data_IF_747636544961
#
_entry.id   IF_747636544961
#
_cell.length_a   1.000
_cell.length_b   1.000
_cell.length_c   1.000
_cell.angle_alpha   90.00
_cell.angle_beta   90.00
_cell.angle_gamma   90.00
#
_symmetry.space_group_name_H-M   'P 1'
#
loop_
_entity.id
_entity.type
_entity.pdbx_description
1 polymer ?
#
# COMPACT_ATOMS: atom_id res chain seq x y z
N UNK A 1 -19.00 13.28 11.99
CA UNK A 1 -18.25 12.65 10.94
C UNK A 1 -17.28 13.60 10.42
N UNK A 2 -15.79 13.78 10.20
CA UNK A 2 -15.05 14.74 10.05
C UNK A 2 -15.32 14.62 8.60
N UNK A 3 -15.35 15.69 7.70
CA UNK A 3 -15.53 16.14 6.54
C UNK A 3 -14.15 16.55 6.04
N UNK A 4 -13.66 15.33 5.30
CA UNK A 4 -12.69 14.97 4.97
C UNK A 4 -12.50 15.83 3.68
N UNK A 5 -11.38 16.31 2.78
CA UNK A 5 -11.50 16.50 1.54
C UNK A 5 -11.09 14.69 0.10
N UNK A 6 -11.77 15.58 -0.39
CA UNK A 6 -12.12 14.34 -1.24
C UNK A 6 -11.50 13.39 -1.89
N UNK A 7 -10.05 14.60 -2.02
CA UNK A 7 -8.66 13.83 -2.16
C UNK A 7 -8.14 13.02 -1.37
N UNK A 8 -8.35 13.36 0.12
CA UNK A 8 -8.21 12.28 1.43
C UNK A 8 -8.65 11.21 1.12
N UNK A 9 -10.10 11.48 0.86
CA UNK A 9 -11.04 10.09 0.97
C UNK A 9 -10.71 8.94 -0.25
N UNK A 10 -10.33 9.83 -1.37
CA UNK A 10 -9.73 8.59 -1.95
C UNK A 10 -8.73 8.12 -1.95
N UNK A 11 -7.55 9.09 -1.36
CA UNK A 11 -6.42 8.00 -0.74
C UNK A 11 -6.76 7.14 0.43
N UNK A 12 -7.40 7.46 1.01
CA UNK A 12 -7.91 6.62 2.49
C UNK A 12 -8.61 5.43 1.56
N UNK A 13 -9.29 5.57 0.61
CA UNK A 13 -9.43 4.06 -0.01
C UNK A 13 -8.68 3.22 -0.83
N UNK A 14 -7.52 3.92 -1.16
CA UNK A 14 -6.64 3.33 -2.43
C UNK A 14 -5.96 2.60 -1.00
N UNK A 15 -5.62 3.19 0.34
CA UNK A 15 -4.78 2.63 1.06
C UNK A 15 -5.45 1.00 1.74
N UNK A 16 -6.78 1.38 1.94
CA UNK A 16 -7.87 0.43 2.15
C UNK A 16 -7.61 -1.04 1.77
N UNK A 17 -7.46 -0.37 0.16
CA UNK A 17 -7.66 -1.31 -1.00
C UNK A 17 -6.30 -2.11 -0.68
N UNK A 18 -5.24 -1.10 -1.00
CA UNK A 18 -3.85 -2.09 -0.59
C UNK A 18 -3.87 -3.11 0.73
N UNK A 19 -4.36 -2.74 2.14
CA UNK A 19 -4.20 -3.77 3.27
C UNK A 19 -5.56 -5.42 2.46
N UNK A 20 -6.36 -4.96 2.15
CA UNK A 20 -7.02 -5.87 1.51
C UNK A 20 -6.40 -6.94 0.54
N UNK A 21 -5.44 -6.16 -0.37
CA UNK A 21 -4.69 -7.00 -1.06
C UNK A 21 -3.14 -7.83 -0.40
N UNK A 22 -3.10 -7.77 0.58
CA UNK A 22 -2.15 -8.13 2.21
C UNK A 22 -3.15 -9.57 2.74
N UNK A 23 -2.82 -10.79 2.31
CA UNK A 23 -3.25 -12.32 2.65
C UNK A 23 -3.85 -12.04 4.14
N UNK A 24 -4.57 -12.10 5.07
CA UNK A 24 -4.67 -12.21 6.35
C UNK A 24 -3.24 -13.34 7.03
N UNK A 25 -3.58 -14.44 6.42
CA UNK A 25 -2.24 -15.25 6.83
C UNK A 25 -0.94 -14.53 7.22
N UNK A 26 -0.51 -13.59 6.44
CA UNK A 26 0.48 -12.84 6.44
C UNK A 26 0.74 -12.49 7.88
N UNK A 27 1.51 -12.76 8.30
CA UNK A 27 2.37 -12.35 9.78
C UNK A 27 2.83 -10.76 9.63
N UNK A 28 1.71 -9.87 9.57
CA UNK A 28 1.99 -8.88 9.75
C UNK A 28 2.73 -7.51 11.29
N UNK A 29 3.64 -7.64 11.00
CA UNK A 29 3.97 -7.11 12.16
C UNK A 29 3.06 -5.92 13.35
N UNK A 30 2.81 -6.43 14.15
CA UNK A 30 2.11 -5.82 14.94
C UNK A 30 2.23 -4.55 15.07
N UNK A 31 3.60 -4.19 15.38
CA UNK A 31 3.98 -2.62 15.27
C UNK A 31 3.57 -1.52 14.07
N UNK A 32 3.69 -2.09 12.78
CA UNK A 32 3.44 -1.60 11.80
C UNK A 32 2.14 -1.55 11.47
N UNK A 33 1.37 -2.52 11.69
CA UNK A 33 -0.48 -2.45 11.29
C UNK A 33 -0.57 -1.57 12.52
N UNK A 34 -0.33 -1.46 13.90
CA UNK A 34 -1.10 -0.39 14.51
C UNK A 34 -0.61 1.12 14.57
N UNK A 35 0.76 1.22 13.54
CA UNK A 35 1.47 2.20 13.19
C UNK A 35 0.47 2.72 11.71
N UNK A 36 0.01 1.93 10.89
CA UNK A 36 -0.85 2.26 9.90
C UNK A 36 -2.43 2.47 10.88
N UNK A 37 -3.00 2.18 11.25
CA UNK A 37 -3.92 2.41 11.99
C UNK A 37 -4.35 3.63 12.86
N UNK A 38 -3.04 3.82 13.27
CA UNK A 38 -2.68 5.39 14.00
C UNK A 38 -2.62 6.28 13.09
N UNK A 39 -2.25 6.62 12.16
CA UNK A 39 -2.18 7.13 11.35
C UNK A 39 -3.42 7.77 10.42
N UNK A 40 -4.39 6.23 9.67
CA UNK A 40 -5.57 6.76 9.55
C UNK A 40 -6.51 7.53 10.29
N UNK A 41 -6.61 6.87 11.91
CA UNK A 41 -7.08 7.76 12.37
C UNK A 41 -6.80 9.49 12.58
N UNK A 42 -5.64 9.38 13.00
CA UNK A 42 -4.98 11.06 12.65
C UNK A 42 -5.30 11.40 11.19
N UNK A 43 -5.31 10.99 10.53
CA UNK A 43 -5.37 11.68 8.79
C UNK A 43 -3.98 11.93 8.33
N UNK A 44 -3.02 11.13 8.59
CA UNK A 44 -1.81 11.28 8.12
C UNK A 44 -1.66 9.76 7.09
N UNK A 45 -2.58 10.55 6.00
CA UNK A 45 -2.46 9.40 4.78
C UNK A 45 -0.63 8.91 4.09
N UNK A 46 -0.05 9.79 4.47
CA UNK A 46 1.27 9.12 4.24
C UNK A 46 2.22 8.65 4.74
N UNK A 47 2.12 9.15 6.33
CA UNK A 47 2.46 7.69 7.18
C UNK A 47 1.58 6.19 7.02
N UNK A 48 0.74 6.67 6.92
CA UNK A 48 0.17 5.11 6.37
C UNK A 48 0.47 4.51 5.40
N UNK A 49 0.71 5.26 4.32
CA UNK A 49 1.31 4.77 3.16
C UNK A 49 2.44 3.95 3.50
N UNK A 50 3.40 4.60 4.46
CA UNK A 50 4.75 4.13 4.78
C UNK A 50 4.81 2.75 5.61
N UNK A 51 3.98 2.43 6.58
CA UNK A 51 3.88 1.46 6.84
C UNK A 51 3.16 0.52 6.14
N UNK A 52 2.37 0.57 5.27
CA UNK A 52 1.97 -0.75 4.25
C UNK A 52 3.09 -0.46 3.39
N UNK A 53 3.53 0.38 3.02
CA UNK A 53 5.12 -0.04 2.15
C UNK A 53 6.00 -1.01 2.87
N UNK A 54 6.09 -0.93 3.80
CA UNK A 54 7.19 -1.37 5.31
C UNK A 54 6.43 -2.86 5.02
N UNK A 55 5.02 -3.12 5.57
CA UNK A 55 4.67 -4.48 5.60
C UNK A 55 4.60 -5.70 3.78
N UNK A 56 4.75 -4.70 2.87
CA UNK A 56 4.69 -5.32 1.59
C UNK A 56 6.01 -5.51 1.18
N UNK A 57 7.28 -4.54 1.78
CA UNK A 57 8.36 -5.17 1.66
C UNK A 57 8.75 -6.64 2.36
N UNK A 58 8.24 -6.80 3.99
CA UNK A 58 8.67 -8.21 4.02
C UNK A 58 7.74 -9.01 3.77
N UNK A 59 6.92 -8.99 2.95
CA UNK A 59 6.01 -9.52 2.38
C UNK A 59 5.89 -9.84 0.95
N UNK A 60 6.91 -10.90 -0.03
CA UNK A 60 6.98 -11.20 -1.30
C UNK A 60 6.72 -12.57 -1.58
N UNK A 61 6.06 -12.98 -2.90
CA UNK A 61 5.97 -13.97 -3.70
C UNK A 61 4.61 -14.55 -3.16
N UNK A 62 3.54 -13.48 -3.48
CA UNK A 62 2.21 -14.24 -3.01
C UNK A 62 1.37 -13.48 -4.46
N UNK A 63 0.06 -14.13 -5.12
CA UNK A 63 -0.33 -14.22 -6.18
C UNK A 63 -1.09 -12.43 -6.11
N UNK A 64 -1.50 -11.93 -4.98
CA UNK A 64 -1.97 -10.48 -4.93
C UNK A 64 -1.29 -9.62 -4.93
N UNK A 65 0.49 -9.68 -4.60
CA UNK A 65 1.24 -8.95 -4.47
C UNK A 65 1.46 -7.52 -5.41
N UNK A 66 1.43 -7.95 -6.62
CA UNK A 66 0.98 -7.37 -7.54
C UNK A 66 -0.31 -6.29 -7.61
N UNK A 67 -1.26 -6.50 -7.04
CA UNK A 67 -2.53 -5.41 -6.59
C UNK A 67 -1.99 -4.60 -6.09
N UNK A 68 -1.80 -5.12 -4.52
CA UNK A 68 -1.31 -4.59 -3.28
C UNK A 68 -0.37 -3.46 -3.96
N UNK A 69 0.49 -3.38 -4.61
CA UNK A 69 1.67 -2.57 -4.89
C UNK A 69 1.00 -1.54 -6.32
N UNK A 70 0.04 -1.79 -6.65
CA UNK A 70 -1.28 -0.96 -7.60
C UNK A 70 -1.69 -0.50 -6.97
N UNK A 71 -2.52 -0.44 -5.63
CA UNK A 71 -3.07 0.76 -4.81
C UNK A 71 -2.06 1.43 -4.41
N UNK A 72 -0.90 1.18 -3.82
CA UNK A 72 0.05 2.15 -3.23
C UNK A 72 0.30 2.87 -4.11
N UNK A 73 0.47 2.34 -5.76
CA UNK A 73 1.03 3.46 -6.38
C UNK A 73 -0.01 4.14 -6.84
N UNK A 74 -1.60 4.12 -7.00
CA UNK A 74 -2.71 5.35 -7.10
C UNK A 74 -2.23 6.17 -6.02
N UNK A 75 -2.10 5.45 -4.65
CA UNK A 75 -2.75 6.54 -3.41
C UNK A 75 -1.38 7.19 -3.65
N UNK A 76 -0.53 7.02 -3.38
CA UNK A 76 0.76 7.73 -3.56
C UNK A 76 0.77 8.81 -4.77
N UNK A 77 -0.44 8.56 -6.46
CA UNK A 77 0.02 9.99 -6.96
C UNK A 77 -1.63 10.34 -6.36
N UNK A 78 -2.30 10.23 -6.18
CA UNK A 78 -3.38 10.67 -4.89
C UNK A 78 -2.92 11.80 -4.23
N UNK A 79 -1.50 11.52 -3.29
CA UNK A 79 -1.26 12.37 -2.71
C UNK A 79 0.08 12.85 -3.07
N UNK A 80 0.30 13.02 -4.30
CA UNK A 80 1.24 13.94 -4.88
C UNK A 80 3.18 13.28 -4.35
N UNK A 81 2.58 12.43 -4.04
CA UNK A 81 3.96 11.70 -3.60
C UNK A 81 5.05 10.78 -4.92
N UNK A 82 5.36 12.01 -5.53
CA UNK A 82 5.62 10.94 -6.73
C UNK A 82 6.97 9.83 -6.27
N UNK A 83 7.86 10.32 -5.87
CA UNK A 83 9.19 9.22 -5.41
C UNK A 83 8.69 7.88 -4.87
N UNK A 84 8.04 7.68 -4.09
CA UNK A 84 6.92 7.00 -4.12
C UNK A 84 6.13 5.76 -5.18
N UNK A 85 5.45 6.93 -5.86
CA UNK A 85 5.17 6.12 -7.07
C UNK A 85 6.03 5.56 -7.72
N UNK A 86 6.83 6.45 -8.11
CA UNK A 86 8.35 5.78 -8.66
C UNK A 86 8.47 4.38 -8.28
N UNK A 87 8.88 3.94 -7.30
CA UNK A 87 9.20 2.80 -6.55
C UNK A 87 8.07 1.49 -6.60
N UNK A 88 6.84 2.03 -6.37
CA UNK A 88 5.89 1.35 -6.58
C UNK A 88 5.51 0.81 -7.85
N UNK A 89 5.78 1.38 -9.07
CA UNK A 89 6.15 1.40 -10.48
C UNK A 89 7.14 0.34 -10.88
N UNK A 90 7.88 0.72 -9.96
CA UNK A 90 9.47 -0.86 -10.20
C UNK A 90 9.02 -1.78 -9.04
N UNK A 91 8.39 -1.86 -8.60
CA UNK A 91 7.98 -3.06 -7.84
C UNK A 91 7.30 -4.04 -8.73
N UNK A 92 6.03 -3.08 -9.37
CA UNK A 92 5.42 -3.94 -10.04
C UNK A 92 5.50 -4.67 -11.87
N UNK A 93 6.41 -3.73 -11.94
CA UNK A 93 7.83 -4.77 -12.95
C UNK A 93 8.20 -5.68 -12.46
N UNK A 94 8.92 -5.52 -11.33
CA UNK A 94 9.69 -6.75 -10.64
C UNK A 94 8.71 -8.17 -10.56
N UNK A 95 7.55 -7.80 -9.33
CA UNK A 95 6.55 -9.11 -9.46
C UNK A 95 6.01 -9.48 -11.06
N UNK A 96 5.80 -8.62 -12.00
CA UNK A 96 5.06 -8.70 -12.80
C UNK A 96 5.82 -9.73 -14.07
N UNK A 97 7.81 -9.87 -13.90
CA UNK A 97 8.26 -10.59 -14.40
C UNK A 97 8.58 -11.61 -13.78
N UNK A 98 8.62 -11.55 -12.40
CA UNK A 98 8.76 -12.84 -11.68
C UNK A 98 7.25 -13.66 -11.61
N UNK A 99 6.49 -13.03 -12.36
CA UNK A 99 5.34 -14.30 -12.52
C UNK A 99 5.36 -14.53 -13.43
N UNK A 100 5.94 -14.06 -14.46
CA UNK A 100 5.94 -14.94 -16.11
C UNK A 100 6.86 -15.56 -16.06
N UNK A 101 8.01 -15.86 -15.36
CA UNK A 101 9.10 -16.64 -15.27
C UNK A 101 8.42 -18.16 -14.70
N UNK A 102 7.40 -18.01 -13.93
CA UNK A 102 6.98 -19.12 -12.77
C UNK A 102 5.55 -20.05 -14.02
N UNK A 103 5.24 -19.33 -15.31
CA UNK A 103 4.35 -19.68 -15.51
C UNK A 103 4.50 -20.33 -17.29
#
# INVERSE_FOLDING_TARGET
>A
MRNWPQESKQALRLLAAARYFLPEALDCPADLERGYHTALRLGECPAALDALEQIGYLHSGHETEAHFWKELYYAAQQMGLPEHALRYQEQIRIISAMLRMQG
#
